data_IF_549143985374
#
_entry.id   IF_549143985374
#
_cell.length_a   1.000
_cell.length_b   1.000
_cell.length_c   1.000
_cell.angle_alpha   90.00
_cell.angle_beta   90.00
_cell.angle_gamma   90.00
#
_symmetry.space_group_name_H-M   'P 1'
#
loop_
_entity.id
_entity.type
_entity.pdbx_description
1 polymer ?
#
# COMPACT_ATOMS: atom_id res chain seq x y z
N UNK A 1 25.31 19.96 28.17
CA UNK A 1 23.87 20.26 27.43
C UNK A 1 24.31 20.99 26.13
N UNK A 2 24.13 20.52 24.66
CA UNK A 2 23.77 21.47 23.66
C UNK A 2 22.16 22.17 23.19
N UNK A 3 21.97 23.34 23.80
CA UNK A 3 21.23 23.96 23.00
C UNK A 3 21.01 24.60 21.32
N UNK A 4 19.99 24.20 20.82
CA UNK A 4 19.78 24.58 19.51
C UNK A 4 19.53 23.66 18.21
N UNK A 5 19.01 22.54 18.36
CA UNK A 5 18.67 21.13 17.30
C UNK A 5 17.26 21.32 17.42
N UNK A 6 16.55 22.16 18.48
CA UNK A 6 14.71 21.85 18.56
C UNK A 6 14.37 22.57 17.69
N UNK A 7 14.92 23.76 16.82
CA UNK A 7 13.85 24.90 16.34
C UNK A 7 14.03 24.36 14.70
N UNK A 8 14.74 24.00 14.23
CA UNK A 8 15.01 23.82 13.07
C UNK A 8 13.99 22.40 12.33
N UNK A 9 14.11 21.47 13.34
CA UNK A 9 13.26 20.38 12.84
C UNK A 9 12.11 20.49 12.82
N UNK A 10 11.19 21.83 14.07
CA UNK A 10 9.56 21.93 14.07
C UNK A 10 9.35 22.82 13.20
N UNK A 11 10.15 23.89 12.63
CA UNK A 11 10.33 24.82 11.05
C UNK A 11 10.06 23.98 10.26
N UNK A 12 11.08 22.78 9.98
CA UNK A 12 10.88 21.87 8.73
C UNK A 12 9.60 21.18 8.52
N UNK A 13 9.24 20.54 9.70
CA UNK A 13 8.15 19.85 9.73
C UNK A 13 6.39 20.71 9.41
N UNK A 14 6.69 21.93 9.96
CA UNK A 14 5.77 22.73 9.99
C UNK A 14 5.43 23.32 8.64
N UNK A 15 6.37 23.85 7.83
CA UNK A 15 6.68 24.13 6.52
C UNK A 15 5.95 23.23 5.63
N UNK A 16 6.69 21.77 5.80
CA UNK A 16 6.69 20.62 4.87
C UNK A 16 4.61 19.78 5.49
N UNK A 17 4.32 20.19 6.02
CA UNK A 17 2.77 19.74 6.60
C UNK A 17 1.86 20.79 5.73
N UNK A 18 2.40 22.43 6.32
CA UNK A 18 1.33 23.25 5.38
C UNK A 18 1.52 23.58 3.91
N UNK A 19 2.80 22.87 3.44
CA UNK A 19 2.64 22.39 1.95
C UNK A 19 1.95 21.35 1.04
N UNK A 20 2.29 20.29 2.09
CA UNK A 20 0.93 19.01 1.45
C UNK A 20 -0.05 19.33 2.09
N UNK A 21 -0.62 20.42 2.88
CA UNK A 21 -2.21 20.64 3.30
C UNK A 21 -2.41 21.03 2.00
N UNK A 22 -2.41 22.23 1.56
CA UNK A 22 -2.80 23.01 0.25
C UNK A 22 -1.92 22.25 -1.32
N UNK A 23 -1.12 21.10 -0.82
CA UNK A 23 -0.73 20.54 -2.61
C UNK A 23 -0.87 19.09 -2.57
N UNK A 24 -1.78 18.52 -1.44
CA UNK A 24 -1.79 16.74 -1.70
C UNK A 24 -2.20 16.38 -2.79
N UNK A 25 -1.95 15.03 -3.42
CA UNK A 25 -2.69 14.51 -4.59
C UNK A 25 -3.56 13.79 -4.08
N UNK A 26 -4.57 13.77 -4.65
CA UNK A 26 -5.65 12.54 -4.22
C UNK A 26 -5.29 11.29 -4.95
N UNK A 27 -5.13 10.34 -4.11
CA UNK A 27 -4.99 9.03 -3.82
C UNK A 27 -5.77 7.92 -2.68
N UNK A 28 -6.51 6.36 -3.67
CA UNK A 28 -7.47 6.23 -2.53
C UNK A 28 -7.03 5.60 -1.55
N UNK A 29 -6.01 5.40 -1.48
CA UNK A 29 -5.03 4.79 -0.21
C UNK A 29 -4.76 6.23 0.87
N UNK A 30 -4.60 7.30 0.41
CA UNK A 30 -4.39 8.05 1.24
C UNK A 30 -5.67 8.60 2.08
N UNK A 31 -5.52 8.68 3.27
CA UNK A 31 -6.88 8.71 4.53
C UNK A 31 -7.52 7.20 4.31
N UNK A 32 -6.86 6.32 4.15
CA UNK A 32 -7.72 4.84 3.84
C UNK A 32 -7.11 4.51 5.90
N UNK A 33 -8.27 3.73 6.27
CA UNK A 33 -6.91 3.33 7.44
C UNK A 33 -7.71 2.00 7.79
N UNK A 34 -8.08 1.33 6.31
CA UNK A 34 -8.04 -0.61 6.44
C UNK A 34 -6.24 -0.87 6.40
N UNK A 35 -6.06 -1.37 7.34
CA UNK A 35 -4.51 -2.43 6.97
C UNK A 35 -4.40 -2.82 5.70
N UNK A 36 -4.86 -3.42 5.40
CA UNK A 36 -5.01 -4.48 4.08
C UNK A 36 -5.06 -3.49 3.07
N UNK A 37 -5.89 -2.43 2.92
CA UNK A 37 -5.94 -1.82 1.38
C UNK A 37 -4.13 -0.87 1.63
N UNK A 38 -3.89 -0.50 2.74
CA UNK A 38 -2.89 0.43 2.69
C UNK A 38 -2.06 -0.27 2.28
N UNK A 39 -1.44 -1.59 2.63
CA UNK A 39 -0.45 -2.96 2.56
C UNK A 39 -0.18 -3.16 0.96
N UNK A 40 -1.45 -3.12 0.51
CA UNK A 40 -2.20 -3.97 -0.92
C UNK A 40 -0.87 -2.69 -1.70
N UNK A 41 -1.55 -1.32 -1.15
CA UNK A 41 -0.93 0.11 -2.10
C UNK A 41 0.48 -0.24 -2.24
N UNK A 42 1.42 -0.39 -1.02
CA UNK A 42 2.20 -0.24 -0.88
C UNK A 42 3.04 -1.44 -1.88
N UNK A 43 2.42 -2.64 -1.31
CA UNK A 43 3.49 -3.53 -2.24
C UNK A 43 3.27 -3.49 -3.65
N UNK A 44 2.19 -3.03 -4.03
CA UNK A 44 1.83 -2.51 -5.80
C UNK A 44 2.50 -1.70 -6.35
N UNK A 45 2.86 -0.25 -5.32
CA UNK A 45 3.90 1.32 -5.66
C UNK A 45 5.67 0.37 -5.59
N UNK A 46 5.71 -0.40 -5.05
CA UNK A 46 7.23 -0.80 -5.40
C UNK A 46 7.54 -0.73 -6.45
N UNK A 47 8.90 0.16 -6.82
CA UNK A 47 9.55 0.23 -8.08
C UNK A 47 8.25 0.03 -9.37
N UNK A 48 6.74 0.61 -8.71
CA UNK A 48 5.99 1.18 -9.44
C UNK A 48 5.45 2.19 -9.75
N UNK A 49 5.04 3.14 -10.66
CA UNK A 49 4.84 4.24 -11.02
C UNK A 49 3.36 4.62 -10.30
N UNK A 50 2.55 5.71 -9.71
CA UNK A 50 1.27 5.61 -9.53
C UNK A 50 0.13 5.29 -10.47
N UNK A 51 0.74 6.27 -11.83
CA UNK A 51 -0.64 6.24 -12.55
C UNK A 51 -0.38 4.78 -13.18
N UNK A 52 0.71 3.75 -13.20
CA UNK A 52 0.41 2.39 -13.57
C UNK A 52 -0.30 1.79 -12.72
N UNK A 53 0.34 1.80 -11.04
CA UNK A 53 -0.25 1.02 -10.04
C UNK A 53 -1.78 1.05 -9.87
N UNK A 54 -2.41 2.38 -9.88
CA UNK A 54 -3.32 2.81 -9.57
C UNK A 54 -4.44 1.61 -10.23
N UNK A 55 -4.45 1.70 -11.55
CA UNK A 55 -5.41 0.34 -11.84
C UNK A 55 -5.64 -0.60 -11.30
N UNK A 56 -4.48 -1.53 -11.26
CA UNK A 56 -4.06 -2.63 -10.24
C UNK A 56 -5.03 -2.13 -9.07
N UNK A 57 -4.70 -1.28 -8.18
CA UNK A 57 -4.80 -1.29 -6.83
C UNK A 57 -6.68 -1.53 -6.80
N UNK A 58 -7.22 -0.64 -7.55
CA UNK A 58 -8.89 -0.71 -7.63
C UNK A 58 -9.20 -2.25 -8.41
N UNK A 59 -8.53 -2.82 -9.41
CA UNK A 59 -8.99 -4.10 -9.40
C UNK A 59 -8.68 -5.14 -8.39
N UNK A 60 -7.77 -4.65 -7.93
CA UNK A 60 -7.15 -5.58 -6.70
C UNK A 60 -8.26 -5.79 -5.26
N UNK A 61 -8.47 -4.38 -4.97
CA UNK A 61 -9.65 -4.36 -3.90
C UNK A 61 -11.03 -4.14 -4.37
N UNK A 62 -11.21 -4.38 -5.75
CA UNK A 62 -12.58 -5.17 -6.18
C UNK A 62 -12.92 -6.47 -5.79
N UNK A 63 -11.68 -6.94 -6.65
CA UNK A 63 -11.90 -8.23 -6.50
C UNK A 63 -11.43 -9.51 -4.98
N UNK A 64 -10.63 -8.71 -4.31
CA UNK A 64 -10.43 -8.92 -3.37
C UNK A 64 -10.57 -7.69 -2.02
N UNK A 65 -11.86 -7.80 -1.37
CA UNK A 65 -11.95 -6.82 -0.35
C UNK A 65 -11.64 -6.67 0.72
N UNK A 66 -11.04 -8.05 0.91
CA UNK A 66 -10.33 -8.56 2.49
C UNK A 66 -9.38 -9.42 1.99
N UNK A 67 -8.81 -9.63 3.42
CA UNK A 67 -7.69 -9.90 3.38
C UNK A 67 -7.67 -11.62 2.94
N UNK A 68 -8.87 -11.91 3.84
CA UNK A 68 -9.34 -13.40 3.62
C UNK A 68 -9.67 -13.63 2.25
N UNK A 69 -10.20 -12.62 1.53
CA UNK A 69 -10.72 -13.09 -0.06
C UNK A 69 -9.47 -13.13 -1.01
N UNK A 70 -8.19 -12.32 -0.40
CA UNK A 70 -6.66 -12.75 -1.30
C UNK A 70 -6.14 -13.88 -0.76
N UNK A 71 -6.25 -14.29 0.48
CA UNK A 71 -5.78 -15.56 1.03
C UNK A 71 -6.02 -16.58 0.81
N UNK A 72 -8.10 -16.90 0.19
CA UNK A 72 -8.17 -17.94 -0.38
C UNK A 72 -8.19 -17.79 -1.80
N UNK A 73 -8.19 -17.31 -2.56
CA UNK A 73 -7.90 -17.13 -3.98
C UNK A 73 -6.95 -18.01 -4.32
N UNK A 74 -7.77 -18.68 -5.55
CA UNK A 74 -6.55 -19.66 -6.60
C UNK A 74 -4.76 -18.73 -6.68
N UNK A 75 -3.64 -19.37 -7.16
CA UNK A 75 -2.37 -17.86 -7.18
C UNK A 75 -2.44 -18.06 -8.37
N UNK A 76 -3.32 -18.55 -9.66
CA UNK A 76 -3.46 -18.72 -10.86
C UNK A 76 -4.09 -17.03 -10.86
N UNK A 77 -5.18 -17.04 -10.30
CA UNK A 77 -6.24 -15.41 -10.24
C UNK A 77 -5.44 -14.74 -9.68
N UNK A 78 -4.63 -14.40 -8.84
CA UNK A 78 -4.20 -13.50 -8.52
C UNK A 78 -2.32 -13.15 -9.44
N UNK A 79 -2.06 -14.17 -9.59
CA UNK A 79 -0.92 -13.59 -10.85
C UNK A 79 -1.45 -13.20 -12.46
N UNK A 80 -2.80 -13.39 -12.34
CA UNK A 80 -3.39 -13.34 -13.50
C UNK A 80 -3.83 -11.80 -13.38
N UNK A 81 -4.54 -11.11 -11.89
CA UNK A 81 -4.85 -9.80 -11.77
C UNK A 81 -3.41 -9.38 -11.78
N UNK A 82 -2.28 -9.58 -11.31
CA UNK A 82 -1.11 -8.87 -11.60
C UNK A 82 0.07 -8.71 -12.62
N UNK A 83 -0.77 -9.83 -13.91
CA UNK A 83 -0.48 -9.26 -14.96
C UNK A 83 0.40 -8.16 -15.93
N UNK A 84 1.25 -7.72 -16.14
CA UNK A 84 2.15 -6.51 -16.26
C UNK A 84 2.33 -5.10 -15.02
N UNK A 85 2.81 -5.98 -14.17
CA UNK A 85 2.86 -5.10 -13.02
C UNK A 85 4.92 -5.11 -12.78
N UNK A 86 5.04 -6.70 -13.68
CA UNK A 86 6.42 -6.97 -13.43
C UNK A 86 6.92 -7.76 -12.20
N UNK A 87 8.07 -8.18 -11.65
CA UNK A 87 8.44 -8.47 -10.68
C UNK A 87 7.25 -9.63 -9.43
N UNK A 88 6.96 -10.52 -10.66
CA UNK A 88 6.04 -11.63 -9.95
C UNK A 88 6.18 -12.25 -8.14
N UNK A 89 7.02 -12.26 -8.13
CA UNK A 89 8.17 -12.26 -6.73
C UNK A 89 6.98 -11.81 -5.07
N UNK A 90 6.69 -10.39 -5.86
CA UNK A 90 5.82 -9.74 -5.30
C UNK A 90 4.43 -9.75 -4.72
N UNK A 91 3.61 -10.37 -6.15
CA UNK A 91 2.60 -10.97 -5.73
C UNK A 91 2.37 -12.47 -5.11
N UNK A 92 3.68 -13.16 -5.35
CA UNK A 92 3.70 -14.07 -4.70
C UNK A 92 3.58 -14.30 -3.12
N UNK A 93 4.86 -12.95 -2.66
CA UNK A 93 5.08 -13.02 -1.31
C UNK A 93 3.86 -12.04 -0.97
N UNK A 94 2.82 -11.21 -0.97
CA UNK A 94 2.13 -10.78 -0.78
C UNK A 94 0.76 -11.68 -0.60
N UNK A 95 0.68 -12.75 -1.49
CA UNK A 95 -0.53 -14.03 -1.58
C UNK A 95 -0.28 -14.84 -0.29
N UNK A 96 1.49 -15.27 -0.25
CA UNK A 96 1.68 -15.77 0.78
C UNK A 96 1.76 -15.30 2.31
N UNK A 97 1.92 -14.09 2.48
CA UNK A 97 1.66 -13.35 3.57
C UNK A 97 0.07 -13.00 3.86
N UNK A 98 -0.79 -12.80 2.87
CA UNK A 98 -2.38 -12.68 3.02
C UNK A 98 -2.69 -14.33 4.00
N UNK A 99 -2.38 -15.13 3.00
CA UNK A 99 -2.65 -16.81 3.68
C UNK A 99 -1.89 -17.10 5.23
N UNK A 100 -0.91 -16.43 5.29
CA UNK A 100 -0.59 -16.28 7.01
C UNK A 100 -1.04 -15.81 7.91
N UNK A 101 -1.20 -14.62 7.35
CA UNK A 101 -2.42 -13.38 8.32
C UNK A 101 -3.93 -14.16 8.71
N UNK A 102 -4.43 -14.35 7.46
CA UNK A 102 -5.62 -15.38 7.62
C UNK A 102 -6.15 -16.37 8.75
N UNK A 103 -4.71 -17.40 8.59
CA UNK A 103 -4.62 -18.54 8.72
C UNK A 103 -4.04 -18.32 10.43
N UNK A 104 -3.64 -17.84 10.45
CA UNK A 104 -2.34 -17.96 11.84
C UNK A 104 -2.60 -16.47 12.62
N UNK A 105 -3.28 -15.64 12.50
CA UNK A 105 -3.33 -14.13 13.16
C UNK A 105 -4.55 -13.79 13.34
N UNK A 106 -5.95 -14.95 13.51
CA UNK A 106 -7.22 -14.11 12.77
C UNK A 106 -7.33 -13.32 12.18
N UNK A 107 -6.94 -13.30 10.68
CA UNK A 107 -7.13 -12.05 9.48
C UNK A 107 -6.75 -10.85 9.84
#
# INVERSE_FOLDING_TARGET
MKPGRTNKTHLFREQLLAWFAQHHRPLPWKGEKDPYKIWLSEIILQQTRVEQGLPYYRRFVEHFPTIEHLARAPEDQVLKLWQGLGYYARARNMHATAKHIANERHG
#
